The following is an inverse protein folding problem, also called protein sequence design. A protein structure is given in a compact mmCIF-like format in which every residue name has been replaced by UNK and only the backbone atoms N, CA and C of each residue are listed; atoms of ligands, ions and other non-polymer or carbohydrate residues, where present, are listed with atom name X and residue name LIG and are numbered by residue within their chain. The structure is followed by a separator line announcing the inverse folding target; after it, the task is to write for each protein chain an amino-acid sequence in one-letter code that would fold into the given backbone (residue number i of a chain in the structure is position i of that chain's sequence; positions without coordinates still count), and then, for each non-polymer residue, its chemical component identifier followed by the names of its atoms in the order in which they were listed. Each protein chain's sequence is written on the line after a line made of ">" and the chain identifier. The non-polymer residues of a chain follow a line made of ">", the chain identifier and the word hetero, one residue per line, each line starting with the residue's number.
data_IF_614561418134
#
_entry.id   IF_614561418134
#
_cell.length_a   1.000
_cell.length_b   1.000
_cell.length_c   1.000
_cell.angle_alpha   90.00
_cell.angle_beta   90.00
_cell.angle_gamma   90.00
#
_symmetry.space_group_name_H-M   'P 1'
#
loop_
_entity.id
_entity.type
_entity.pdbx_description
1 polymer ?
#
# COMPACT_ATOMS: atom_id res chain seq x y z
N UNK A 1 4.88 -17.83 -34.16
CA UNK A 1 4.81 -17.01 -32.93
C UNK A 1 5.47 -17.11 -31.34
N UNK A 2 4.96 -18.38 -31.04
CA UNK A 2 5.06 -19.11 -29.65
C UNK A 2 7.02 -18.80 -29.69
N UNK A 3 7.45 -19.73 -30.35
CA UNK A 3 9.08 -19.28 -29.94
C UNK A 3 9.98 -18.10 -29.86
N UNK A 4 9.20 -17.24 -30.16
CA UNK A 4 9.79 -15.89 -30.30
C UNK A 4 9.35 -15.25 -28.83
N UNK A 5 8.43 -15.18 -28.16
CA UNK A 5 7.77 -15.22 -26.95
C UNK A 5 8.88 -15.98 -25.79
N UNK A 6 8.98 -17.31 -26.26
CA UNK A 6 9.94 -17.81 -25.74
C UNK A 6 11.27 -17.40 -24.92
N UNK A 7 11.74 -17.11 -26.24
CA UNK A 7 13.19 -16.38 -25.95
C UNK A 7 13.10 -15.12 -25.44
N UNK A 8 11.93 -14.22 -25.14
CA UNK A 8 12.08 -12.98 -25.33
C UNK A 8 11.52 -12.92 -23.39
N UNK A 9 11.17 -14.37 -23.02
CA UNK A 9 10.92 -14.59 -21.22
C UNK A 9 12.21 -14.90 -20.66
N UNK A 10 13.12 -15.96 -21.56
CA UNK A 10 14.30 -16.41 -21.32
C UNK A 10 15.33 -15.45 -20.62
N UNK A 11 15.23 -14.45 -21.73
CA UNK A 11 16.11 -13.33 -21.78
C UNK A 11 15.67 -12.64 -20.80
N UNK A 12 14.12 -11.90 -20.37
CA UNK A 12 14.10 -11.56 -19.58
C UNK A 12 14.37 -12.01 -18.00
N UNK A 13 14.18 -13.05 -17.90
CA UNK A 13 14.27 -14.10 -16.70
C UNK A 13 16.23 -14.07 -16.43
N UNK A 14 16.93 -14.15 -17.18
CA UNK A 14 18.68 -14.37 -17.27
C UNK A 14 18.62 -12.43 -16.78
N UNK A 15 18.56 -11.48 -17.69
CA UNK A 15 18.53 -9.95 -17.40
C UNK A 15 18.35 -9.52 -15.58
N UNK A 16 17.08 -9.99 -15.52
CA UNK A 16 16.69 -9.93 -13.97
C UNK A 16 17.38 -10.34 -13.01
N UNK A 17 18.06 -11.66 -13.02
CA UNK A 17 18.91 -12.27 -12.61
C UNK A 17 20.26 -11.54 -12.17
N UNK A 18 20.76 -11.22 -13.39
CA UNK A 18 21.72 -10.62 -13.35
C UNK A 18 21.29 -9.24 -12.46
N UNK A 19 20.65 -8.70 -13.02
CA UNK A 19 20.19 -7.38 -12.03
C UNK A 19 20.36 -7.34 -10.37
N UNK A 20 19.26 -8.57 -9.96
CA UNK A 20 19.40 -8.64 -8.36
C UNK A 20 20.98 -9.02 -8.12
N UNK A 21 21.90 -9.99 -8.69
CA UNK A 21 23.32 -10.41 -8.85
C UNK A 21 23.74 -9.29 -8.60
N UNK A 22 23.43 -8.26 -9.07
CA UNK A 22 24.64 -6.47 -9.15
C UNK A 22 24.39 -6.36 -7.71
N UNK A 23 23.04 -5.74 -7.75
CA UNK A 23 22.52 -5.10 -6.59
C UNK A 23 22.58 -6.36 -4.88
N UNK A 24 22.51 -7.27 -5.11
CA UNK A 24 23.21 -8.24 -3.77
C UNK A 24 24.80 -7.46 -3.73
N UNK A 25 25.84 -7.32 -4.99
CA UNK A 25 26.82 -7.55 -4.57
C UNK A 25 27.25 -5.99 -4.06
N UNK A 26 26.83 -4.92 -4.79
CA UNK A 26 26.53 -3.31 -3.99
C UNK A 26 25.98 -3.84 -2.45
N UNK A 27 25.27 -4.23 -2.41
CA UNK A 27 24.89 -4.15 -1.60
C UNK A 27 25.54 -4.90 -0.08
N UNK A 28 26.45 -5.75 -0.27
CA UNK A 28 27.31 -6.58 0.51
C UNK A 28 28.97 -5.68 0.20
N UNK A 29 29.33 -4.99 -0.44
CA UNK A 29 30.24 -3.73 -0.50
C UNK A 29 30.24 -2.66 -0.15
N UNK A 30 28.73 -2.13 0.07
CA UNK A 30 28.29 -0.99 1.06
C UNK A 30 28.00 -1.42 2.62
N UNK A 31 27.71 -2.19 3.03
CA UNK A 31 27.55 -2.99 3.63
C UNK A 31 29.09 -3.54 4.88
N UNK A 32 30.08 -3.71 3.77
CA UNK A 32 31.70 -3.84 4.16
C UNK A 32 31.99 -2.67 4.81
N UNK A 33 31.76 -1.28 3.80
CA UNK A 33 32.36 -0.47 4.39
C UNK A 33 32.51 0.40 5.39
N UNK A 34 30.41 0.13 5.88
CA UNK A 34 29.93 0.65 7.16
C UNK A 34 30.49 -0.16 8.06
N UNK A 35 30.78 -1.24 8.18
CA UNK A 35 31.21 -2.14 9.29
C UNK A 35 32.92 -1.99 9.51
N UNK A 36 33.09 -1.77 8.23
CA UNK A 36 34.85 -0.93 8.79
C UNK A 36 35.04 -0.10 9.43
N UNK A 37 33.85 1.20 8.84
CA UNK A 37 34.14 2.42 9.60
C UNK A 37 33.51 2.40 11.03
N UNK A 38 32.71 1.23 11.26
CA UNK A 38 32.32 0.98 12.59
C UNK A 38 33.19 0.99 13.62
N UNK A 39 33.94 -0.59 13.08
CA UNK A 39 34.80 -0.94 13.87
C UNK A 39 36.17 -0.29 13.83
N UNK A 40 36.20 1.04 12.82
CA UNK A 40 37.70 1.74 13.40
C UNK A 40 37.29 2.76 14.21
N UNK A 41 35.78 3.25 14.50
CA UNK A 41 35.60 4.12 16.10
C UNK A 41 35.81 3.57 16.79
N UNK A 42 35.11 2.21 16.78
CA UNK A 42 35.56 1.48 18.26
C UNK A 42 36.92 1.33 18.80
N UNK A 43 37.89 1.08 17.54
CA UNK A 43 39.13 1.13 17.74
C UNK A 43 39.79 2.77 18.98
N UNK A 44 38.91 4.00 18.07
CA UNK A 44 39.13 5.00 18.79
C UNK A 44 38.96 5.28 20.02
N UNK A 45 37.60 4.96 20.55
CA UNK A 45 36.70 4.58 21.62
C UNK A 45 37.95 3.88 22.96
N UNK A 46 38.21 2.80 22.23
CA UNK A 46 39.15 1.80 23.29
C UNK A 46 40.63 2.85 23.32
N UNK A 47 40.62 3.42 22.62
CA UNK A 47 42.13 4.46 22.82
C UNK A 47 41.60 5.94 23.45
N UNK A 48 40.60 6.01 23.69
CA UNK A 48 40.35 7.21 24.44
C UNK A 48 40.08 6.74 26.17
N UNK A 49 39.06 5.63 26.17
CA UNK A 49 38.94 5.28 27.36
C UNK A 49 40.06 4.18 27.85
N UNK A 50 41.33 4.17 27.35
CA UNK A 50 42.45 3.33 27.93
C UNK A 50 43.65 4.78 28.37
N UNK A 51 42.74 5.75 28.26
CA UNK A 51 43.43 7.27 28.47
C UNK A 51 42.75 7.86 30.00
N UNK A 52 41.95 7.56 30.03
CA UNK A 52 40.82 7.64 31.24
C UNK A 52 41.42 6.52 32.45
N UNK A 53 40.97 5.55 31.71
CA UNK A 53 41.50 3.99 32.60
C UNK A 53 42.57 4.44 33.60
N UNK A 54 43.69 4.44 32.38
CA UNK A 54 45.24 4.93 33.63
C UNK A 54 44.88 6.10 34.31
N UNK A 55 44.05 6.91 33.85
CA UNK A 55 44.00 7.81 34.75
C UNK A 55 43.40 7.37 36.55
N UNK A 56 42.48 6.94 36.25
CA UNK A 56 41.45 6.45 37.16
C UNK A 56 42.09 5.22 37.98
N UNK A 57 42.77 4.89 37.11
CA UNK A 57 43.90 3.76 37.86
C UNK A 57 44.67 3.79 38.78
N UNK A 58 45.12 4.98 38.19
CA UNK A 58 46.61 5.48 38.84
C UNK A 58 45.92 6.02 40.07
N UNK A 59 45.32 6.85 40.31
CA UNK A 59 44.38 7.56 41.76
C UNK A 59 43.93 6.46 42.54
N UNK A 60 43.02 5.62 41.58
CA UNK A 60 42.53 4.55 42.23
C UNK A 60 43.67 4.14 43.26
N UNK A 61 45.03 3.50 42.62
CA UNK A 61 46.33 2.69 43.65
C UNK A 61 46.77 4.45 44.39
N UNK A 62 46.54 5.65 44.23
CA UNK A 62 47.00 6.19 45.30
C UNK A 62 46.23 6.36 46.49
N UNK A 63 45.33 6.69 45.88
CA UNK A 63 43.83 6.38 47.16
C UNK A 63 44.09 4.81 47.50
N UNK A 64 43.97 3.78 47.22
CA UNK A 64 44.71 2.88 47.95
C UNK A 64 45.50 2.58 48.93
N UNK A 65 46.93 3.26 48.30
CA UNK A 65 47.52 3.18 49.59
C UNK A 65 47.22 4.13 50.75
N UNK A 66 46.70 5.29 50.47
CA UNK A 66 46.23 5.99 51.74
C UNK A 66 44.75 4.93 52.22
N UNK A 67 44.40 4.21 51.76
CA UNK A 67 42.81 3.27 52.43
C UNK A 67 43.51 1.91 53.23
N UNK A 68 45.14 1.50 52.42
CA UNK A 68 45.53 0.66 53.53
C UNK A 68 45.97 0.77 54.92
N UNK A 69 45.59 2.09 55.58
CA UNK A 69 45.42 2.08 56.99
C UNK A 69 44.30 1.77 57.90
N UNK A 70 43.18 1.59 56.91
CA UNK A 70 42.04 1.53 57.64
C UNK A 70 40.91 0.63 56.69
N UNK A 71 41.26 -1.22 56.39
CA UNK A 71 40.23 -1.67 55.46
C UNK A 71 39.26 -1.74 55.49
N UNK A 72 38.77 -2.02 56.86
CA UNK A 72 37.54 -2.40 56.79
C UNK A 72 36.24 -1.69 56.90
N UNK A 73 36.41 -0.15 57.37
CA UNK A 73 35.46 1.06 56.90
C UNK A 73 35.38 1.53 55.42
N UNK A 74 36.34 1.51 55.23
CA UNK A 74 36.62 2.51 53.63
C UNK A 74 35.98 1.27 52.53
N UNK A 75 36.02 -0.65 52.79
CA UNK A 75 35.34 -1.12 51.87
C UNK A 75 33.86 -0.59 51.58
N UNK A 76 33.00 -0.68 53.12
CA UNK A 76 31.81 -0.55 53.13
C UNK A 76 31.38 0.65 52.59
N UNK A 77 32.43 1.66 52.67
CA UNK A 77 32.10 3.10 52.56
C UNK A 77 31.61 3.36 51.04
N UNK A 78 32.96 2.77 50.10
CA UNK A 78 33.43 2.70 48.72
C UNK A 78 32.22 1.83 48.12
N UNK A 79 31.70 0.91 48.87
CA UNK A 79 30.49 -0.10 48.07
C UNK A 79 29.60 0.58 47.98
N UNK A 80 29.12 1.17 49.48
CA UNK A 80 27.79 1.87 49.41
C UNK A 80 27.57 2.99 48.93
N UNK A 81 28.86 4.00 48.61
CA UNK A 81 28.81 5.54 47.48
C UNK A 81 28.77 4.55 46.14
N UNK A 82 29.52 3.65 45.89
CA UNK A 82 29.68 2.86 44.70
C UNK A 82 28.31 3.01 43.91
N UNK A 83 27.70 2.01 44.93
CA UNK A 83 26.15 1.43 44.50
C UNK A 83 24.63 2.46 44.23
N UNK A 84 25.26 3.76 45.13
CA UNK A 84 24.14 4.92 44.95
C UNK A 84 24.51 5.70 44.12
N UNK A 85 25.95 6.54 43.72
CA UNK A 85 26.34 7.03 42.74
C UNK A 85 26.25 6.64 41.26
N UNK A 86 25.99 5.54 40.96
CA UNK A 86 25.41 4.74 39.54
C UNK A 86 24.16 5.12 39.49
N UNK A 87 24.35 6.12 38.73
CA UNK A 87 22.84 6.59 37.71
C UNK A 87 21.81 5.45 37.58
N UNK A 88 22.01 4.24 37.22
CA UNK A 88 21.72 3.19 36.95
C UNK A 88 20.59 2.26 37.81
N UNK A 89 21.25 2.21 38.93
CA UNK A 89 20.85 1.49 39.87
C UNK A 89 19.87 2.24 40.70
N UNK A 90 19.96 3.14 41.47
CA UNK A 90 18.89 4.29 41.94
C UNK A 90 17.83 4.34 41.02
N UNK A 91 17.31 4.18 39.93
CA UNK A 91 16.59 4.71 38.87
C UNK A 91 15.84 3.04 38.97
N UNK A 92 16.34 1.99 38.75
CA UNK A 92 16.04 0.56 38.57
C UNK A 92 15.33 0.45 40.40
N UNK A 93 16.15 1.00 41.17
CA UNK A 93 15.48 0.45 42.63
C UNK A 93 14.17 1.25 42.78
N UNK A 94 13.79 2.42 42.46
CA UNK A 94 13.28 3.50 42.49
C UNK A 94 11.59 2.94 41.90
N UNK A 95 11.99 2.94 40.49
CA UNK A 95 10.47 1.65 39.50
C UNK A 95 10.25 0.77 40.08
N UNK A 96 11.43 -0.24 40.45
CA UNK A 96 11.01 -1.32 41.34
C UNK A 96 10.03 -1.60 42.63
N UNK A 97 10.82 -0.54 43.61
CA UNK A 97 9.52 -0.44 44.78
C UNK A 97 8.37 0.35 44.79
N UNK A 98 7.98 1.13 43.67
CA UNK A 98 7.03 1.49 43.43
C UNK A 98 5.83 0.65 42.71
N UNK A 99 6.68 -0.37 42.29
CA UNK A 99 5.68 -1.70 41.73
C UNK A 99 5.45 -2.80 42.88
N UNK A 100 5.85 -2.63 43.73
CA UNK A 100 5.68 -3.56 44.99
C UNK A 100 4.33 -3.03 46.12
N UNK A 101 4.46 -1.46 46.00
CA UNK A 101 3.21 -0.97 46.68
C UNK A 101 1.87 -0.49 45.97
N UNK A 102 1.80 -1.36 44.53
CA UNK A 102 0.27 -1.50 44.03
C UNK A 102 -0.09 -2.64 45.18
N UNK A 103 -1.23 -2.64 45.29
CA UNK A 103 -2.09 -3.79 45.73
C UNK A 103 -3.16 -4.74 44.81
N UNK A 104 -2.57 -5.78 44.79
CA UNK A 104 -3.77 -6.37 43.85
C UNK A 104 -5.26 -6.12 43.77
N UNK A 105 -5.50 -5.40 44.66
CA UNK A 105 -7.15 -5.18 44.06
C UNK A 105 -7.63 -3.86 43.42
N UNK A 106 -6.30 -3.10 43.29
CA UNK A 106 -6.12 -1.91 42.18
C UNK A 106 -5.95 -2.34 41.45
N UNK A 107 -4.98 -3.58 41.06
CA UNK A 107 -4.73 -3.99 39.59
C UNK A 107 -5.89 -4.76 39.20
N UNK A 108 -6.48 -5.45 40.06
CA UNK A 108 -8.38 -6.27 39.48
C UNK A 108 -9.24 -5.12 39.15
N UNK A 109 -9.26 -3.94 39.99
CA UNK A 109 -10.51 -3.05 40.05
C UNK A 109 -9.62 -2.29 38.77
N UNK A 110 -8.56 -2.26 38.10
CA UNK A 110 -8.20 -1.72 36.75
C UNK A 110 -8.41 -2.69 35.74
N UNK A 111 -8.06 -4.11 36.03
CA UNK A 111 -8.43 -4.41 35.06
C UNK A 111 -9.98 -4.55 34.56
N UNK A 112 -10.89 -4.66 35.75
CA UNK A 112 -12.40 -4.95 35.33
C UNK A 112 -12.98 -3.34 34.90
N UNK A 113 -12.43 -2.47 35.27
CA UNK A 113 -12.78 -1.19 34.49
C UNK A 113 -12.48 -0.85 32.96
N UNK A 114 -11.19 -1.80 32.32
CA UNK A 114 -10.93 -2.11 31.49
C UNK A 114 -11.47 -2.84 30.43
N UNK A 115 -12.00 -4.39 31.16
CA UNK A 115 -12.99 -5.02 30.55
C UNK A 115 -13.92 -3.92 29.88
N UNK A 116 -14.68 -3.61 30.84
CA UNK A 116 -15.66 -2.80 30.82
C UNK A 116 -15.47 -2.11 29.67
N UNK A 117 -14.63 -1.17 29.85
CA UNK A 117 -14.76 -0.48 28.42
C UNK A 117 -14.65 -0.98 26.95
N UNK A 118 -13.57 -2.01 27.08
CA UNK A 118 -13.77 -3.25 25.84
C UNK A 118 -15.15 -3.92 25.60
N UNK A 119 -15.69 -3.65 26.79
CA UNK A 119 -17.05 -4.65 26.00
C UNK A 119 -17.98 -3.41 24.84
N UNK A 120 -18.04 -2.66 26.06
CA UNK A 120 -18.68 -1.10 25.33
C UNK A 120 -17.80 -0.49 24.16
N UNK A 121 -16.94 -0.62 23.50
CA UNK A 121 -16.51 -0.30 22.33
C UNK A 121 -16.78 -1.70 21.33
N UNK A 122 -16.70 -2.96 22.14
CA UNK A 122 -17.16 -4.16 20.75
C UNK A 122 -18.55 -4.15 20.79
N UNK A 123 -19.55 -3.80 21.65
CA UNK A 123 -20.83 -3.75 21.64
C UNK A 123 -20.87 -2.47 20.37
N UNK A 124 -20.85 -1.21 20.22
CA UNK A 124 -20.58 -0.03 19.61
C UNK A 124 -20.00 -1.15 18.21
N UNK A 125 -19.22 -1.48 18.09
CA UNK A 125 -18.39 -2.01 16.69
C UNK A 125 -19.16 -2.85 16.19
N UNK A 126 -19.86 -4.24 16.62
CA UNK A 126 -20.75 -4.77 16.39
C UNK A 126 -22.01 -4.05 15.58
N UNK A 127 -22.91 -3.37 16.43
CA UNK A 127 -24.03 -2.32 15.94
C UNK A 127 -23.19 -1.70 14.72
N UNK A 128 -22.14 -1.27 14.64
CA UNK A 128 -21.54 -0.55 13.50
C UNK A 128 -21.60 -0.77 12.26
N UNK A 129 -20.92 -2.96 12.11
CA UNK A 129 -20.84 -3.60 11.67
C UNK A 129 -21.79 -4.22 11.03
N UNK A 130 -23.01 -4.50 11.64
CA UNK A 130 -24.47 -4.90 11.47
C UNK A 130 -24.77 -3.73 10.32
N UNK A 131 -24.92 -2.24 10.67
CA UNK A 131 -25.09 -1.39 9.78
C UNK A 131 -24.35 -1.25 8.16
N UNK A 132 -23.25 -1.39 8.60
CA UNK A 132 -22.09 -1.51 7.68
C UNK A 132 -22.25 -2.54 6.40
N UNK A 133 -22.82 -3.70 7.27
CA UNK A 133 -22.60 -4.92 6.23
C UNK A 133 -24.47 -5.30 5.51
N UNK A 134 -25.46 -4.35 5.89
CA UNK A 134 -26.60 -3.80 5.60
C UNK A 134 -26.29 -3.19 4.30
N UNK A 135 -25.77 -2.20 4.56
CA UNK A 135 -25.38 -0.73 3.01
C UNK A 135 -24.50 -1.83 2.51
N UNK A 136 -23.83 -2.82 2.61
CA UNK A 136 -23.21 -3.37 1.45
C UNK A 136 -24.05 -4.12 0.80
N UNK A 137 -24.61 -5.28 1.34
CA UNK A 137 -25.70 -6.18 0.42
C UNK A 137 -26.74 -4.75 -0.06
N UNK A 138 -27.29 -3.87 0.30
CA UNK A 138 -27.66 -2.83 -0.34
C UNK A 138 -27.23 -2.61 -1.78
N UNK A 139 -25.74 -1.99 -1.57
CA UNK A 139 -25.26 -1.40 -2.63
C UNK A 139 -24.63 -2.45 -3.65
N UNK A 140 -24.57 -3.71 -2.89
CA UNK A 140 -24.28 -5.12 -4.17
C UNK A 140 -26.12 -5.28 -4.74
N UNK A 141 -26.84 -5.15 -4.63
CA UNK A 141 -28.34 -5.68 -5.11
C UNK A 141 -28.12 -4.63 -6.14
N UNK A 142 -27.97 -3.12 -6.07
CA UNK A 142 -28.44 -1.97 -6.80
C UNK A 142 -27.14 -2.18 -7.65
N UNK A 143 -25.97 -2.48 -7.59
CA UNK A 143 -24.98 -2.63 -8.53
C UNK A 143 -25.62 -3.81 -9.42
N UNK A 144 -25.86 -5.27 -9.28
CA UNK A 144 -26.75 -6.27 -9.94
C UNK A 144 -27.51 -5.49 -10.66
N UNK A 145 -28.45 -5.14 -9.97
CA UNK A 145 -30.16 -3.96 -10.94
C UNK A 145 -29.08 -2.96 -12.01
N UNK A 146 -28.45 -2.44 -11.22
CA UNK A 146 -27.41 -1.69 -12.56
C UNK A 146 -26.90 -2.18 -13.82
N UNK A 147 -26.18 -3.23 -13.14
CA UNK A 147 -25.72 -4.72 -14.42
C UNK A 147 -26.38 -4.75 -15.28
N UNK A 148 -27.44 -5.13 -14.73
CA UNK A 148 -28.93 -5.61 -15.79
C UNK A 148 -29.52 -4.90 -16.78
N UNK A 149 -29.49 -3.48 -16.16
CA UNK A 149 -30.48 -2.51 -17.02
C UNK A 149 -29.01 -2.07 -17.99
N UNK A 150 -28.16 -2.12 -17.46
CA UNK A 150 -27.14 -1.12 -18.68
C UNK A 150 -26.95 -2.29 -20.31
N UNK A 151 -26.94 -3.68 -19.40
CA UNK A 151 -27.13 -5.04 -20.51
C UNK A 151 -28.19 -4.34 -21.08
N UNK A 152 -29.27 -4.42 -20.96
CA UNK A 152 -30.07 -4.31 -21.52
C UNK A 152 -30.38 -2.83 -22.26
N UNK A 153 -30.19 -1.79 -21.96
CA UNK A 153 -29.99 -0.66 -22.80
C UNK A 153 -28.88 -1.15 -23.70
N UNK A 154 -27.77 -1.50 -23.18
CA UNK A 154 -27.04 -1.96 -24.76
C UNK A 154 -27.05 -2.34 -25.41
N UNK A 155 -28.21 -3.93 -25.33
CA UNK A 155 -29.01 -4.34 -26.52
C UNK A 155 -29.77 -3.79 -27.02
N UNK A 156 -30.56 -2.58 -26.64
CA UNK A 156 -31.81 -1.54 -27.31
C UNK A 156 -30.56 -1.10 -28.32
N UNK A 157 -29.91 -0.37 -27.79
CA UNK A 157 -28.51 0.32 -28.39
C UNK A 157 -28.17 -0.39 -30.16
N UNK A 158 -27.53 -1.07 -29.82
CA UNK A 158 -27.51 -2.51 -30.30
C UNK A 158 -28.59 -2.66 -31.89
N UNK A 159 -29.53 -2.85 -31.11
CA UNK A 159 -30.59 -3.16 -32.53
C UNK A 159 -30.79 -1.42 -33.00
N UNK A 160 -30.50 -0.51 -32.12
CA UNK A 160 -30.30 0.97 -33.13
C UNK A 160 -29.79 1.12 -34.14
N UNK A 161 -28.18 0.57 -33.84
CA UNK A 161 -27.40 0.39 -34.68
C UNK A 161 -27.39 -0.47 -35.70
N UNK A 162 -28.24 -1.66 -35.59
CA UNK A 162 -28.30 -2.39 -36.74
C UNK A 162 -29.59 -1.63 -37.87
N UNK A 163 -30.75 -1.10 -36.68
CA UNK A 163 -31.60 -0.47 -37.83
C UNK A 163 -31.06 0.50 -38.57
N UNK A 164 -29.97 1.38 -37.97
CA UNK A 164 -29.67 2.71 -38.61
C UNK A 164 -28.67 2.27 -39.75
N UNK A 165 -27.68 1.26 -39.77
CA UNK A 165 -26.90 0.32 -40.51
C UNK A 165 -27.85 -0.19 -41.87
N UNK A 166 -29.06 -0.95 -41.45
CA UNK A 166 -29.94 -1.13 -42.71
C UNK A 166 -30.19 0.25 -43.43
N UNK A 167 -30.91 1.32 -43.05
CA UNK A 167 -31.28 2.81 -43.55
C UNK A 167 -30.23 2.78 -44.33
N UNK A 168 -28.90 3.27 -43.89
CA UNK A 168 -27.54 3.23 -44.77
C UNK A 168 -27.11 2.74 -45.97
N UNK A 169 -27.53 1.57 -45.43
CA UNK A 169 -26.96 0.78 -46.71
C UNK A 169 -28.25 1.16 -48.19
N UNK A 170 -30.18 1.12 -47.45
CA UNK A 170 -30.58 1.04 -48.38
C UNK A 170 -30.55 2.08 -49.12
N UNK A 171 -30.26 3.57 -48.36
CA UNK A 171 -29.86 5.02 -48.49
C UNK A 171 -28.96 4.74 -49.71
N UNK A 172 -27.86 4.17 -49.44
CA UNK A 172 -26.52 3.83 -50.07
C UNK A 172 -27.07 3.28 -51.67
N UNK A 173 -27.71 2.38 -51.28
CA UNK A 173 -28.29 1.43 -52.88
C UNK A 173 -29.19 2.10 -53.83
N UNK A 174 -30.25 2.86 -52.95
CA UNK A 174 -31.37 3.70 -53.98
C UNK A 174 -30.07 4.97 -54.35
N UNK A 175 -29.31 5.64 -53.98
CA UNK A 175 -28.49 6.69 -54.38
C UNK A 175 -27.50 6.21 -55.60
N UNK A 176 -27.02 5.13 -55.74
CA UNK A 176 -26.63 4.05 -56.79
C UNK A 176 -27.64 4.19 -57.74
N UNK A 177 -28.52 3.89 -57.58
CA UNK A 177 -29.61 3.78 -58.74
C UNK A 177 -30.10 4.82 -59.16
N UNK A 178 -30.12 5.83 -58.31
CA UNK A 178 -30.12 6.90 -58.80
C UNK A 178 -29.15 7.81 -59.25
N UNK A 179 -28.02 7.06 -59.44
CA UNK A 179 -27.11 7.67 -60.38
C UNK A 179 -27.08 7.19 -61.52
N UNK A 180 -28.19 6.30 -62.51
CA UNK A 180 -27.89 5.87 -64.13
C UNK A 180 -29.38 6.78 -64.50
N UNK A 181 -29.79 7.36 -63.52
CA UNK A 181 -31.26 8.31 -64.08
C UNK A 181 -30.68 9.47 -64.31
N UNK A 182 -30.56 9.61 -65.53
CA UNK A 182 -29.98 11.27 -65.78
C UNK A 182 -31.00 12.68 -65.78
N UNK A 183 -32.18 12.25 -64.55
CA UNK A 183 -33.47 13.51 -64.80
C UNK A 183 -32.94 14.19 -63.37
N UNK A 184 -33.68 15.56 -63.41
CA UNK A 184 -33.57 16.95 -62.74
C UNK A 184 -33.76 16.43 -60.94
N UNK A 185 -35.09 15.34 -61.22
CA UNK A 185 -35.96 14.92 -59.76
C UNK A 185 -34.86 13.64 -59.36
N UNK A 186 -34.44 13.18 -59.77
CA UNK A 186 -32.89 12.14 -59.46
C UNK A 186 -31.83 13.09 -58.96
N UNK A 187 -31.47 13.97 -59.33
CA UNK A 187 -30.51 14.48 -59.18
C UNK A 187 -30.68 15.35 -57.12
N UNK A 188 -31.88 16.12 -57.41
CA UNK A 188 -32.76 16.28 -56.17
C UNK A 188 -32.78 15.00 -54.89
N UNK A 189 -33.16 13.99 -55.23
CA UNK A 189 -33.62 12.88 -54.86
C UNK A 189 -32.29 12.28 -54.05
N UNK A 190 -31.01 12.25 -54.95
CA UNK A 190 -29.79 11.92 -55.20
C UNK A 190 -29.17 12.33 -53.75
N UNK A 191 -29.15 14.28 -53.61
CA UNK A 191 -28.52 14.52 -52.47
C UNK A 191 -29.42 14.63 -51.48
N UNK A 192 -31.04 14.71 -51.23
CA UNK A 192 -31.63 13.76 -50.04
C UNK A 192 -31.61 12.63 -49.05
N UNK A 193 -30.99 11.88 -50.20
CA UNK A 193 -30.52 10.38 -50.09
C UNK A 193 -29.20 10.48 -49.53
N UNK A 194 -28.28 11.13 -49.79
CA UNK A 194 -26.91 11.24 -49.36
C UNK A 194 -26.77 11.73 -48.11
N UNK A 195 -27.52 12.96 -47.82
CA UNK A 195 -28.03 13.55 -46.77
C UNK A 195 -28.30 12.40 -45.78
N UNK A 196 -29.57 11.69 -45.99
CA UNK A 196 -30.06 11.10 -44.99
C UNK A 196 -28.95 9.82 -44.26
N UNK A 197 -28.01 9.28 -45.64
CA UNK A 197 -27.19 7.90 -45.45
C UNK A 197 -26.30 8.64 -44.31
N UNK A 198 -25.72 10.18 -44.42
CA UNK A 198 -25.01 10.61 -43.47
C UNK A 198 -25.34 10.95 -42.39
N UNK A 199 -26.19 11.54 -41.99
CA UNK A 199 -27.27 11.51 -40.89
C UNK A 199 -27.07 10.21 -40.06
N UNK A 200 -27.54 9.19 -40.75
CA UNK A 200 -28.26 7.67 -39.90
C UNK A 200 -26.50 7.16 -39.63
N UNK A 201 -25.08 7.44 -40.04
CA UNK A 201 -24.26 7.08 -40.22
C UNK A 201 -23.35 7.86 -39.21
N UNK A 202 -23.85 9.19 -39.03
CA UNK A 202 -23.63 10.01 -37.92
C UNK A 202 -23.87 9.23 -36.62
N UNK A 203 -25.10 9.18 -36.57
CA UNK A 203 -26.15 8.83 -35.51
C UNK A 203 -25.43 7.00 -34.97
N UNK A 204 -25.33 6.26 -36.09
CA UNK A 204 -24.79 4.91 -35.94
C UNK A 204 -23.45 4.70 -34.97
N UNK A 205 -22.74 5.74 -35.48
CA UNK A 205 -20.96 5.90 -34.54
C UNK A 205 -21.13 6.74 -33.17
N UNK A 206 -22.05 7.76 -33.19
CA UNK A 206 -22.68 8.02 -31.72
C UNK A 206 -22.69 7.12 -31.18
N UNK A 207 -23.81 5.91 -31.38
CA UNK A 207 -24.78 5.18 -30.61
C UNK A 207 -23.58 3.66 -30.59
N UNK A 208 -22.48 3.17 -31.18
CA UNK A 208 -21.49 2.69 -31.34
C UNK A 208 -20.58 3.05 -30.22
N UNK A 209 -20.29 3.98 -30.35
CA UNK A 209 -19.59 4.81 -29.19
C UNK A 209 -19.68 4.70 -27.82
N UNK A 210 -21.72 4.56 -27.56
CA UNK A 210 -21.78 4.33 -26.44
C UNK A 210 -21.94 2.91 -25.72
N UNK A 211 -21.85 2.10 -26.84
CA UNK A 211 -22.07 0.57 -26.82
C UNK A 211 -20.46 0.29 -26.26
N UNK A 212 -19.38 0.91 -26.87
CA UNK A 212 -18.06 0.80 -26.60
C UNK A 212 -18.07 1.65 -25.20
N UNK A 213 -18.37 2.45 -24.67
CA UNK A 213 -18.21 2.71 -23.21
C UNK A 213 -18.94 1.72 -22.42
N UNK A 214 -20.33 1.37 -22.58
CA UNK A 214 -20.86 -0.30 -21.91
C UNK A 214 -19.66 -1.01 -21.87
N UNK A 215 -19.65 -1.69 -22.73
CA UNK A 215 -18.23 -2.94 -22.97
C UNK A 215 -17.30 -2.65 -22.18
N UNK A 216 -16.84 -1.07 -22.31
CA UNK A 216 -15.76 -1.09 -21.01
C UNK A 216 -15.42 -1.36 -19.44
N UNK A 217 -16.78 -0.82 -19.41
CA UNK A 217 -16.87 -1.99 -17.87
C UNK A 217 -17.07 -3.12 -17.89
N UNK A 218 -16.85 -3.70 -18.51
CA UNK A 218 -17.12 -5.50 -18.97
C UNK A 218 -17.98 -5.67 -18.38
N UNK A 219 -19.31 -5.32 -19.23
CA UNK A 219 -20.84 -5.71 -19.66
C UNK A 219 -20.99 -6.23 -21.06
N UNK A 220 -20.81 -7.39 -20.62
CA UNK A 220 -21.03 -7.82 -22.30
C UNK A 220 -22.75 -7.58 -22.68
N UNK A 221 -22.50 -6.81 -23.72
CA UNK A 221 -23.94 -6.58 -24.74
C UNK A 221 -24.25 -7.07 -25.73
#
# INVERSE_FOLDING_TARGET
>A
QALFAQRTIANTVENTIEATRSRLDRFLTTASIHFDQTAESFQDFKFEYHKYEAVALGKIKESFVVASSHPYLTTGAVLGLGFISLKGTRQYFYYNTLRFFVTEEKLVSRADAKVKQLKQSFDALKLEGEKLEKRALEAEEDLLRGRTKLKQAGKQIQTAINSAYKIERQASGLKDVLKDLPSIESSRFRKQVTNLAKEAKKERNALSKEVTKISNYGISV
#
